data_IF_703130632633
#
_entry.id   IF_703130632633
#
_cell.length_a   1.000
_cell.length_b   1.000
_cell.length_c   1.000
_cell.angle_alpha   90.00
_cell.angle_beta   90.00
_cell.angle_gamma   90.00
#
_symmetry.space_group_name_H-M   'P 1'
#
loop_
_entity.id
_entity.type
_entity.pdbx_description
1 polymer ?
#
# COMPACT_ATOMS: atom_id res chain seq x y z
N UNK A 1 -5.38 14.22 6.50
CA UNK A 1 -5.19 12.60 6.28
C UNK A 1 -6.46 12.08 6.41
N UNK A 2 -7.15 10.93 5.78
CA UNK A 2 -7.97 9.85 6.09
C UNK A 2 -7.70 9.12 7.04
N UNK A 3 -8.26 8.48 7.98
CA UNK A 3 -7.62 7.81 8.91
C UNK A 3 -8.67 6.79 8.51
N UNK A 4 -8.34 5.62 8.80
CA UNK A 4 -9.45 3.83 8.35
C UNK A 4 -9.45 3.14 9.44
N UNK A 5 -10.88 2.79 10.17
CA UNK A 5 -10.93 2.40 11.31
C UNK A 5 -11.13 0.66 11.43
N UNK A 6 -10.64 -0.20 11.94
CA UNK A 6 -11.75 -1.36 11.93
C UNK A 6 -13.17 -0.74 12.71
N UNK A 7 -14.07 -1.62 11.80
CA UNK A 7 -15.62 -1.39 12.10
C UNK A 7 -16.14 -2.76 12.52
N UNK A 8 -15.45 -3.97 12.30
CA UNK A 8 -15.18 -5.00 12.76
C UNK A 8 -14.03 -5.59 13.24
N UNK A 9 -14.07 -6.80 14.45
CA UNK A 9 -12.52 -7.30 14.88
C UNK A 9 -12.00 -8.20 13.79
N UNK A 10 -10.74 -8.31 13.77
CA UNK A 10 -9.66 -9.06 12.29
C UNK A 10 -9.00 -10.15 13.52
N UNK A 11 -8.79 -11.49 13.09
CA UNK A 11 -7.93 -12.03 13.47
C UNK A 11 -6.31 -12.20 12.82
N UNK A 12 -5.96 -12.44 13.43
CA UNK A 12 -4.39 -13.01 12.95
C UNK A 12 -4.32 -13.51 11.40
N UNK A 13 -3.77 -13.05 10.16
CA UNK A 13 -3.92 -13.95 9.18
C UNK A 13 -5.60 -13.51 8.52
N UNK A 14 -6.33 -13.10 8.92
CA UNK A 14 -7.55 -12.59 7.96
C UNK A 14 -7.18 -11.45 6.68
N UNK A 15 -7.65 -11.89 6.10
CA UNK A 15 -8.01 -10.83 4.92
C UNK A 15 -8.45 -9.64 4.98
N UNK A 16 -8.05 -8.23 5.27
CA UNK A 16 -8.49 -7.08 5.66
C UNK A 16 -9.08 -6.78 4.49
N UNK A 17 -8.12 -5.73 3.16
CA UNK A 17 -8.43 -5.36 2.10
C UNK A 17 -7.12 -5.62 0.77
N UNK A 18 -8.31 -5.25 -0.96
CA UNK A 18 -6.92 -5.63 -1.40
C UNK A 18 -6.51 -3.87 -1.78
N UNK A 19 -5.19 -3.85 -2.07
CA UNK A 19 -4.62 -2.69 -2.59
C UNK A 19 -4.54 -2.53 -3.83
N UNK A 20 -5.95 -1.91 -3.96
CA UNK A 20 -6.50 -2.50 -5.62
C UNK A 20 -6.27 -1.12 -6.37
N UNK A 21 -5.49 -1.09 -7.89
CA UNK A 21 -4.95 -0.27 -8.51
C UNK A 21 -4.54 -0.88 -9.89
N UNK A 22 -4.18 -0.56 -11.37
CA UNK A 22 -3.29 -1.22 -12.02
C UNK A 22 -1.90 -2.12 -11.84
N UNK A 23 -2.20 -2.90 -12.12
CA UNK A 23 -0.76 -4.07 -12.54
C UNK A 23 -0.34 -3.28 -13.51
N UNK A 24 0.62 -3.02 -13.48
CA UNK A 24 1.79 -2.42 -14.45
C UNK A 24 3.55 -2.81 -14.16
N UNK A 25 3.94 -3.33 -15.18
CA UNK A 25 5.16 -3.13 -15.07
C UNK A 25 5.87 -1.83 -14.77
N UNK A 26 7.43 -2.57 -14.51
CA UNK A 26 8.31 -1.58 -13.75
C UNK A 26 8.90 -0.50 -14.40
N UNK A 27 8.64 -0.58 -16.07
CA UNK A 27 8.95 0.48 -17.15
C UNK A 27 7.72 1.40 -17.18
N UNK A 28 6.44 0.97 -17.29
CA UNK A 28 5.34 1.72 -17.59
C UNK A 28 4.95 2.40 -16.02
N UNK A 29 5.74 1.76 -14.74
CA UNK A 29 5.60 2.35 -13.56
C UNK A 29 6.05 3.76 -13.40
N UNK A 30 7.13 3.40 -13.87
CA UNK A 30 8.32 4.79 -14.04
C UNK A 30 8.03 6.23 -14.69
N UNK A 31 7.19 5.58 -16.11
CA UNK A 31 7.04 6.48 -16.90
C UNK A 31 5.85 7.42 -15.67
N UNK A 32 4.57 6.90 -15.29
CA UNK A 32 3.76 6.92 -14.82
C UNK A 32 4.02 8.00 -13.24
N UNK A 33 4.95 8.11 -12.56
CA UNK A 33 5.67 8.00 -11.82
C UNK A 33 6.30 9.68 -12.04
N UNK A 34 7.26 9.62 -12.79
CA UNK A 34 7.55 10.82 -13.51
C UNK A 34 6.59 11.67 -13.95
N UNK A 35 5.20 11.18 -14.30
CA UNK A 35 3.95 12.12 -14.61
C UNK A 35 3.76 12.97 -13.87
N UNK A 36 3.57 11.60 -12.73
CA UNK A 36 2.82 12.59 -11.67
C UNK A 36 3.43 13.57 -10.77
N UNK A 37 4.88 12.95 -10.87
CA UNK A 37 5.93 14.24 -9.81
C UNK A 37 5.94 15.57 -10.77
N UNK A 38 4.97 15.80 -12.01
CA UNK A 38 4.86 17.15 -12.73
C UNK A 38 3.48 17.73 -11.56
N UNK A 39 2.54 16.83 -10.97
CA UNK A 39 1.66 17.48 -10.38
C UNK A 39 1.62 17.48 -8.63
N UNK A 40 1.42 18.53 -8.31
CA UNK A 40 1.94 18.41 -6.44
C UNK A 40 0.93 17.87 -5.65
N UNK A 41 -0.75 17.89 -7.02
CA UNK A 41 -1.45 17.63 -6.43
C UNK A 41 -2.26 16.47 -6.42
N UNK A 42 -1.32 15.88 -7.07
CA UNK A 42 -1.17 14.06 -7.04
C UNK A 42 -0.08 13.33 -6.06
N UNK A 43 -1.39 12.54 -5.46
CA UNK A 43 -0.36 12.39 -3.85
C UNK A 43 -0.20 10.44 -4.63
N UNK A 44 1.21 9.90 -3.93
CA UNK A 44 1.64 9.22 -4.43
C UNK A 44 1.08 7.25 -3.90
N UNK A 45 0.76 6.50 -4.58
CA UNK A 45 -0.65 5.79 -4.67
C UNK A 45 0.28 4.33 -5.16
N UNK A 46 1.29 4.60 -5.54
CA UNK A 46 2.07 3.68 -6.30
C UNK A 46 3.27 2.51 -5.40
N UNK A 47 2.65 1.37 -5.02
CA UNK A 47 3.27 0.47 -4.63
C UNK A 47 4.43 -0.88 -5.55
N UNK A 48 5.51 -0.43 -5.45
CA UNK A 48 6.15 -1.29 -5.94
C UNK A 48 6.81 -2.61 -5.19
N UNK A 49 6.93 -4.00 -5.96
CA UNK A 49 6.93 -5.25 -5.41
C UNK A 49 8.04 -6.09 -6.53
N UNK A 50 8.28 -7.46 -5.77
CA UNK A 50 9.11 -8.02 -6.63
C UNK A 50 7.81 -9.43 -6.65
N UNK A 51 7.63 -10.29 -7.82
CA UNK A 51 7.16 -11.34 -7.70
C UNK A 51 7.41 -12.03 -9.14
N UNK A 52 8.07 -13.77 -8.74
CA UNK A 52 8.36 -14.40 -9.70
C UNK A 52 9.47 -13.86 -10.54
N UNK A 53 10.45 -13.18 -9.92
CA UNK A 53 11.80 -12.74 -10.59
C UNK A 53 11.76 -11.08 -11.04
N UNK A 54 10.21 -11.06 -11.28
CA UNK A 54 10.18 -9.72 -11.94
C UNK A 54 9.93 -8.34 -10.87
N UNK A 55 9.76 -7.05 -11.23
CA UNK A 55 9.45 -6.03 -10.57
C UNK A 55 8.01 -5.52 -11.18
N UNK A 56 7.29 -5.06 -10.35
CA UNK A 56 5.80 -4.92 -10.39
C UNK A 56 5.36 -3.62 -9.95
N UNK A 57 4.69 -3.08 -9.94
CA UNK A 57 4.13 -1.72 -9.59
C UNK A 57 2.28 -2.01 -9.08
N UNK A 58 1.95 -1.83 -8.20
CA UNK A 58 0.34 -1.36 -8.61
C UNK A 58 0.36 0.05 -8.64
N UNK A 59 -0.18 0.71 -9.44
CA UNK A 59 -0.78 2.07 -9.22
C UNK A 59 -2.16 2.43 -9.07
N UNK A 60 -2.25 2.61 -7.74
CA UNK A 60 -3.77 3.17 -7.28
C UNK A 60 -3.78 4.55 -6.90
N UNK A 61 -3.16 5.41 -8.09
CA UNK A 61 -3.16 7.26 -8.26
C UNK A 61 -4.89 7.26 -8.63
N UNK A 62 -5.73 6.74 -9.43
CA UNK A 62 -7.30 6.37 -9.82
C UNK A 62 -7.96 6.20 -8.81
N UNK A 63 -8.77 6.66 -8.38
CA UNK A 63 -9.95 6.54 -7.17
C UNK A 63 -10.83 4.75 -7.44
N UNK A 64 -10.71 4.03 -6.97
CA UNK A 64 -11.30 2.84 -7.33
C UNK A 64 -12.21 2.71 -6.55
N UNK A 65 -12.61 3.35 -5.80
CA UNK A 65 -14.00 3.08 -4.36
C UNK A 65 -13.78 2.37 -3.49
N UNK A 66 -12.21 1.49 -3.79
CA UNK A 66 -11.53 0.59 -2.86
C UNK A 66 -10.64 1.42 -1.31
N UNK A 67 -10.69 0.80 -0.87
CA UNK A 67 -9.81 2.07 0.76
C UNK A 67 -8.49 1.48 0.91
N UNK A 68 -7.93 0.26 0.30
CA UNK A 68 -6.90 0.12 0.51
C UNK A 68 -5.71 1.25 0.16
N UNK A 69 -5.78 1.50 -0.99
CA UNK A 69 -4.91 3.06 -1.12
C UNK A 69 -4.88 4.24 -0.14
N UNK A 70 -5.66 3.88 0.85
CA UNK A 70 -6.33 4.99 2.08
C UNK A 70 -5.45 4.40 3.42
N UNK A 71 -4.90 3.25 3.93
CA UNK A 71 -4.67 2.86 4.88
C UNK A 71 -3.51 3.70 4.76
N UNK A 72 -2.82 3.94 6.25
CA UNK A 72 -2.02 4.94 6.63
C UNK A 72 -0.14 4.47 6.77
N UNK A 73 0.50 4.77 6.81
CA UNK A 73 1.85 4.41 7.15
C UNK A 73 1.92 3.80 8.65
N UNK A 74 2.76 3.26 9.06
CA UNK A 74 3.17 2.72 10.36
C UNK A 74 4.23 1.68 10.82
N UNK A 75 5.78 2.16 10.93
CA UNK A 75 6.64 1.24 10.48
C UNK A 75 6.71 0.47 11.96
N UNK A 76 6.70 1.01 13.00
CA UNK A 76 6.94 0.68 14.36
C UNK A 76 5.80 -0.01 14.80
N UNK A 77 4.51 -0.24 14.43
CA UNK A 77 3.24 -0.52 15.07
C UNK A 77 2.28 -0.45 13.90
N UNK A 78 2.53 -1.27 12.90
CA UNK A 78 1.67 -2.25 12.00
C UNK A 78 1.03 -2.86 12.17
N UNK A 79 -0.23 -2.95 12.28
CA UNK A 79 -1.52 -3.92 12.37
C UNK A 79 -1.62 -4.96 11.31
N UNK A 80 -1.56 -4.22 9.88
CA UNK A 80 -1.20 -4.94 8.65
C UNK A 80 -0.66 -5.02 7.83
N UNK A 81 -0.33 -5.59 7.37
CA UNK A 81 1.28 -6.55 6.53
C UNK A 81 0.26 -7.05 4.76
N UNK A 82 1.22 -6.24 4.03
CA UNK A 82 1.77 -6.67 2.62
C UNK A 82 1.41 -8.10 2.06
N UNK A 83 0.71 -8.93 1.42
CA UNK A 83 0.75 -10.26 1.01
C UNK A 83 0.75 -9.89 -0.67
N UNK A 84 1.54 -10.70 -1.52
CA UNK A 84 1.49 -10.78 -2.87
C UNK A 84 0.40 -12.53 -2.89
N UNK A 85 -0.43 -12.40 -4.10
CA UNK A 85 -1.57 -13.93 -4.23
C UNK A 85 -1.38 -13.71 -5.42
N UNK A 86 -1.78 -14.80 -5.98
CA UNK A 86 -1.88 -15.23 -7.53
C UNK A 86 -3.17 -15.19 -7.69
N UNK A 87 -4.25 -15.27 -8.67
CA UNK A 87 -5.49 -15.45 -8.90
C UNK A 87 -5.65 -15.22 -10.43
N UNK A 88 -5.60 -16.54 -11.07
CA UNK A 88 -5.64 -16.38 -12.76
C UNK A 88 -4.73 -16.02 -13.60
N UNK A 89 -3.33 -16.52 -13.18
CA UNK A 89 -1.91 -15.42 -13.34
C UNK A 89 -1.65 -13.90 -12.92
N UNK A 90 -2.75 -13.68 -12.77
CA UNK A 90 -2.40 -12.35 -12.50
C UNK A 90 -1.85 -12.30 -10.70
N UNK A 91 -1.09 -10.97 -10.20
CA UNK A 91 -0.48 -10.80 -9.13
C UNK A 91 -1.16 -9.44 -8.71
N UNK A 92 -1.42 -9.86 -7.15
CA UNK A 92 -2.54 -9.26 -6.77
C UNK A 92 -1.88 -8.62 -5.46
N UNK A 93 -2.19 -7.37 -4.67
CA UNK A 93 -1.36 -7.00 -3.46
C UNK A 93 -2.77 -6.70 -2.50
N UNK A 94 -2.69 -7.31 -1.68
CA UNK A 94 -3.76 -7.77 -0.03
C UNK A 94 -2.77 -7.38 0.88
N UNK A 95 -4.00 -6.75 1.77
CA UNK A 95 -3.57 -6.10 3.29
C UNK A 95 -3.92 -7.74 3.95
N UNK A 96 -3.31 -8.14 5.10
CA UNK A 96 -3.46 -9.26 5.88
C UNK A 96 -3.30 -8.66 7.40
N UNK A 97 -4.14 -9.21 8.21
CA UNK A 97 -3.98 -8.53 9.58
C UNK A 97 -2.83 -9.20 9.83
N UNK A 98 -1.48 -8.80 10.52
CA UNK A 98 -0.63 -8.99 11.01
C UNK A 98 -0.53 -8.97 12.91
N UNK A 99 -1.83 -9.02 13.35
CA UNK A 99 -2.00 -9.71 14.60
C UNK A 99 -3.50 -9.28 14.49
N UNK A 100 -4.50 -9.82 15.67
CA UNK A 100 -5.33 -9.51 15.95
C UNK A 100 -5.51 -7.87 16.72
N UNK A 101 -6.95 -7.54 15.59
CA UNK A 101 -6.99 -6.41 15.84
C UNK A 101 -8.77 -5.87 16.03
N UNK A 102 -8.78 -4.91 17.23
CA UNK A 102 -9.45 -4.90 17.75
C UNK A 102 -10.56 -3.38 16.66
N UNK A 103 -11.84 -3.47 16.98
CA UNK A 103 -12.96 -2.64 16.30
C UNK A 103 -12.33 -1.28 16.82
N UNK A 104 -12.17 -0.21 16.35
CA UNK A 104 -11.94 1.26 16.26
C UNK A 104 -10.27 1.43 16.43
N UNK A 105 -9.52 -0.04 16.11
CA UNK A 105 -8.16 0.38 15.85
C UNK A 105 -7.82 1.13 14.33
N UNK A 106 -7.30 1.89 14.13
CA UNK A 106 -6.34 2.45 12.86
C UNK A 106 -5.49 1.26 11.61
N UNK A 107 -6.48 1.02 10.59
CA UNK A 107 -5.46 0.43 9.54
C UNK A 107 -4.22 0.73 9.58
N UNK A 108 -3.45 0.44 9.51
CA UNK A 108 -1.60 0.88 9.26
C UNK A 108 -0.45 -0.10 9.03
N UNK A 109 -0.22 0.23 8.07
CA UNK A 109 1.05 -0.56 7.74
C UNK A 109 1.97 -0.40 7.43
N UNK A 110 3.33 -0.89 7.07
CA UNK A 110 4.53 -0.79 6.65
C UNK A 110 4.81 -0.11 5.34
N UNK A 111 4.98 0.94 4.73
CA UNK A 111 4.94 1.20 3.53
C UNK A 111 6.29 1.42 2.56
N UNK A 112 7.12 0.17 3.25
CA UNK A 112 8.40 0.08 3.06
C UNK A 112 9.15 0.85 2.40
N UNK A 113 9.00 2.24 2.09
CA UNK A 113 10.06 2.93 1.65
C UNK A 113 11.32 3.56 2.63
N UNK A 114 12.28 3.33 2.45
CA UNK A 114 13.65 3.49 2.88
C UNK A 114 14.28 4.25 2.41
N UNK A 115 13.85 4.90 1.29
CA UNK A 115 15.33 5.70 0.29
C UNK A 115 15.28 7.59 1.48
N UNK A 116 16.62 7.33 1.23
CA UNK A 116 17.16 9.11 2.03
C UNK A 116 16.40 9.63 1.71
N UNK A 117 16.34 10.03 0.40
CA UNK A 117 15.14 10.97 -0.36
C UNK A 117 13.95 11.06 0.39
N UNK A 118 13.42 10.00 0.23
CA UNK A 118 11.87 9.95 0.79
C UNK A 118 11.79 10.20 2.01
N UNK A 119 12.70 9.28 3.22
CA UNK A 119 12.97 10.20 4.42
C UNK A 119 12.96 11.38 4.83
N UNK A 120 13.64 12.06 4.21
CA UNK A 120 13.76 13.44 4.42
C UNK A 120 12.70 14.21 3.82
N UNK A 121 12.25 13.95 2.23
CA UNK A 121 10.84 14.57 2.31
C UNK A 121 9.88 13.95 3.17
N UNK A 122 9.83 12.94 3.88
CA UNK A 122 8.12 12.39 4.50
C UNK A 122 9.05 12.09 6.21
N UNK A 123 9.25 12.95 7.20
CA UNK A 123 10.36 12.07 8.41
C UNK A 123 9.43 11.06 9.16
N UNK A 124 8.07 10.82 8.72
CA UNK A 124 7.11 10.03 9.34
C UNK A 124 7.33 8.73 8.62
N UNK A 125 7.97 8.42 7.82
CA UNK A 125 8.46 7.30 7.46
C UNK A 125 9.28 6.77 8.15
N UNK A 126 9.77 7.16 9.20
CA UNK A 126 10.56 6.26 10.24
C UNK A 126 9.49 5.63 11.26
N UNK A 127 8.52 6.28 11.66
CA UNK A 127 7.52 5.88 13.03
C UNK A 127 7.00 4.73 12.46
#
# INVERSE_FOLDING_TARGET
>A
MVQRFATKPFKKGDFVVEYAGDLVELKEAKFREETYQKDISCGCYMYFFSHRGKSYCIDATRESGKYGRLLNHSRTKPNCVTKTVEIAEKAYLILVAARDIAVGEELVYDYGDRSKEAIQNNPWLKE
#
